data_IF_186712763119
#
_entry.id   IF_186712763119
#
_cell.length_a   1.000
_cell.length_b   1.000
_cell.length_c   1.000
_cell.angle_alpha   90.00
_cell.angle_beta   90.00
_cell.angle_gamma   90.00
#
_symmetry.space_group_name_H-M   'P 1'
#
loop_
_entity.id
_entity.type
_entity.pdbx_description
1 polymer ?
#
# COMPACT_ATOMS: atom_id res chain seq x y z
N UNK A 1 2.17 -20.88 19.93
CA UNK A 1 1.46 -20.05 20.34
C UNK A 1 1.97 -19.20 19.23
N UNK A 2 1.72 -18.45 17.60
CA UNK A 2 2.59 -17.94 17.03
C UNK A 2 1.84 -17.50 16.08
N UNK A 3 0.82 -16.72 16.30
CA UNK A 3 -0.10 -15.99 15.21
C UNK A 3 0.14 -14.78 14.76
N UNK A 4 1.40 -14.32 14.30
CA UNK A 4 2.28 -13.22 13.64
C UNK A 4 1.04 -12.49 13.11
N UNK A 5 0.74 -11.57 14.24
CA UNK A 5 -0.11 -10.71 14.02
C UNK A 5 0.79 -9.49 13.53
N UNK A 6 0.33 -9.65 12.08
CA UNK A 6 0.76 -8.75 11.02
C UNK A 6 0.48 -7.57 11.23
N UNK A 7 1.20 -6.36 12.16
CA UNK A 7 0.95 -5.57 12.25
C UNK A 7 0.95 -5.00 10.53
N UNK A 8 -0.37 -5.11 9.92
CA UNK A 8 -0.44 -4.96 8.32
C UNK A 8 -0.47 -3.38 8.47
N UNK A 9 1.22 -3.48 7.47
CA UNK A 9 1.61 -1.79 7.87
C UNK A 9 1.12 -1.22 6.79
N UNK A 10 0.02 -1.70 5.58
CA UNK A 10 -0.37 -1.21 4.36
C UNK A 10 -1.93 -0.63 5.60
N UNK A 11 -2.23 -0.94 6.53
CA UNK A 11 -3.75 -0.78 6.95
C UNK A 11 -3.57 0.23 8.14
N UNK A 12 -2.07 0.00 8.80
CA UNK A 12 -1.97 0.70 9.99
C UNK A 12 -1.71 0.07 11.37
N UNK A 13 -2.53 -0.79 11.09
CA UNK A 13 -3.46 -1.44 12.41
C UNK A 13 -3.60 -2.81 12.14
N UNK A 14 -3.99 -3.93 13.09
CA UNK A 14 -4.62 -5.25 12.62
C UNK A 14 -5.48 -5.56 12.43
N UNK A 15 -5.54 -6.28 11.09
CA UNK A 15 -6.97 -6.65 10.02
C UNK A 15 -8.30 -6.51 10.93
N UNK A 16 -8.17 -6.87 12.26
CA UNK A 16 -9.27 -7.38 13.15
C UNK A 16 -9.99 -5.34 13.34
N UNK A 17 -8.70 -5.14 13.90
CA UNK A 17 -9.24 -3.55 14.45
C UNK A 17 -9.61 -2.47 13.11
N UNK A 18 -9.04 -3.11 11.99
CA UNK A 18 -9.21 -1.97 10.87
C UNK A 18 -10.82 -2.26 10.18
N UNK A 19 -11.07 -3.54 10.46
CA UNK A 19 -12.42 -4.30 9.67
C UNK A 19 -13.84 -3.61 10.81
N UNK A 20 -13.67 -3.45 12.15
CA UNK A 20 -13.95 -3.00 12.96
C UNK A 20 -14.22 -1.58 12.79
N UNK A 21 -13.27 -0.92 12.90
CA UNK A 21 -13.26 0.30 12.41
C UNK A 21 -13.78 0.93 11.29
N UNK A 22 -13.47 0.26 9.99
CA UNK A 22 -14.31 0.54 8.42
C UNK A 22 -15.92 0.32 8.67
N UNK A 23 -16.15 -0.83 9.22
CA UNK A 23 -17.60 -0.49 9.51
C UNK A 23 -18.40 0.06 10.14
N UNK A 24 -17.93 0.38 11.72
CA UNK A 24 -17.98 2.16 12.15
C UNK A 24 -18.53 3.10 11.60
N UNK A 25 -17.71 3.23 10.56
CA UNK A 25 -17.30 4.46 10.00
C UNK A 25 -18.33 4.53 9.03
N UNK A 26 -18.43 3.42 7.83
CA UNK A 26 -19.73 3.08 7.02
C UNK A 26 -20.58 3.35 7.58
N UNK A 27 -21.14 2.70 8.72
CA UNK A 27 -22.53 3.08 9.58
C UNK A 27 -22.86 4.48 9.74
N UNK A 28 -21.54 5.29 10.61
CA UNK A 28 -21.66 6.46 10.74
C UNK A 28 -22.46 7.21 9.51
N UNK A 29 -22.27 7.08 8.47
CA UNK A 29 -22.31 7.74 6.90
C UNK A 29 -23.90 7.43 6.55
N UNK A 30 -24.67 6.61 6.97
CA UNK A 30 -25.83 6.08 6.68
C UNK A 30 -26.84 6.85 7.65
N UNK A 31 -26.31 7.48 8.49
CA UNK A 31 -27.55 8.39 9.57
C UNK A 31 -27.80 7.15 10.79
N UNK A 32 -28.07 7.51 11.55
CA UNK A 32 -28.32 7.12 13.32
C UNK A 32 -28.39 5.64 13.05
N UNK A 33 -27.34 4.78 13.33
CA UNK A 33 -27.18 3.66 13.49
C UNK A 33 -26.32 2.83 14.85
N UNK A 34 -27.51 2.09 15.70
CA UNK A 34 -26.90 1.48 16.83
C UNK A 34 -25.61 0.64 16.37
N UNK A 35 -24.74 0.26 17.16
CA UNK A 35 -23.71 -0.34 16.79
C UNK A 35 -24.18 -1.93 17.41
N UNK A 36 -24.61 -2.43 16.84
CA UNK A 36 -25.16 -3.94 17.52
C UNK A 36 -23.76 -4.70 17.09
N UNK A 37 -23.31 -5.93 18.31
CA UNK A 37 -21.83 -6.17 18.67
C UNK A 37 -22.07 -7.58 17.81
N UNK A 38 -23.12 -8.24 17.27
CA UNK A 38 -23.13 -9.61 16.21
C UNK A 38 -22.88 -8.94 15.34
N UNK A 39 -23.55 -8.23 14.19
CA UNK A 39 -23.54 -7.06 13.17
C UNK A 39 -22.11 -7.01 12.91
N UNK A 40 -21.46 -6.16 13.95
CA UNK A 40 -20.12 -5.66 13.91
C UNK A 40 -19.22 -6.52 13.70
N UNK A 41 -19.36 -7.83 14.44
CA UNK A 41 -18.23 -9.15 13.87
C UNK A 41 -18.46 -9.90 12.88
N UNK A 42 -19.47 -10.08 12.92
CA UNK A 42 -20.13 -10.64 11.19
C UNK A 42 -19.50 -10.14 10.54
N UNK A 43 -19.47 -9.01 10.32
CA UNK A 43 -19.02 -7.94 8.73
C UNK A 43 -17.33 -8.15 9.74
N UNK A 44 -16.66 -7.97 10.89
CA UNK A 44 -15.46 -8.29 10.75
C UNK A 44 -15.21 -9.89 10.49
N UNK A 45 -15.37 -10.80 10.86
CA UNK A 45 -15.09 -12.19 10.46
C UNK A 45 -15.16 -12.54 8.74
N UNK A 46 -16.02 -11.74 8.39
CA UNK A 46 -16.37 -11.67 6.62
C UNK A 46 -15.59 -10.94 6.26
N UNK A 47 -14.70 -9.82 6.50
CA UNK A 47 -13.87 -8.80 5.93
C UNK A 47 -12.32 -9.39 6.10
N UNK A 48 -12.10 -9.53 7.45
CA UNK A 48 -10.58 -9.61 7.43
C UNK A 48 -9.89 -11.03 6.71
N UNK A 49 -11.02 -12.20 6.27
CA UNK A 49 -10.26 -12.95 5.02
C UNK A 49 -9.55 -12.04 3.88
N UNK A 50 -10.45 -11.48 3.63
CA UNK A 50 -10.40 -10.63 1.94
C UNK A 50 -9.19 -9.88 2.11
N UNK A 51 -9.32 -8.55 3.09
CA UNK A 51 -7.81 -7.82 3.24
C UNK A 51 -6.60 -8.87 4.07
N UNK A 52 -7.22 -10.18 4.58
CA UNK A 52 -5.66 -11.19 4.48
C UNK A 52 -5.22 -11.37 3.13
N UNK A 53 -5.89 -11.99 2.70
CA UNK A 53 -5.58 -12.55 0.85
C UNK A 53 -5.20 -11.37 -0.06
N UNK A 54 -5.56 -10.34 -0.03
CA UNK A 54 -5.07 -8.78 -0.38
C UNK A 54 -3.87 -8.46 0.35
N UNK A 55 -3.12 -9.26 0.90
CA UNK A 55 -1.73 -8.98 1.53
C UNK A 55 -0.86 -10.26 1.33
N UNK A 56 -1.50 -10.93 1.46
CA UNK A 56 -0.74 -12.37 0.39
C UNK A 56 -0.62 -13.13 2.11
N UNK A 57 -1.63 -12.95 2.99
CA UNK A 57 -1.86 -13.92 4.04
C UNK A 57 -3.06 -14.47 4.47
N UNK A 58 -3.45 -15.22 5.44
CA UNK A 58 -4.75 -16.12 5.52
C UNK A 58 -4.69 -15.80 7.08
N UNK A 59 -5.82 -15.13 7.18
CA UNK A 59 -6.77 -14.73 8.31
C UNK A 59 -8.16 -15.20 8.38
N UNK A 60 -8.27 -15.66 9.38
CA UNK A 60 -9.88 -16.04 9.85
C UNK A 60 -10.08 -16.23 11.34
N UNK A 61 -10.75 -14.78 11.96
CA UNK A 61 -11.44 -14.54 13.26
C UNK A 61 -12.30 -15.43 13.51
N UNK A 62 -12.13 -16.21 14.69
CA UNK A 62 -13.59 -17.07 15.32
C UNK A 62 -14.69 -16.64 16.07
N UNK A 63 -15.47 -16.65 15.76
CA UNK A 63 -17.09 -15.85 16.22
C UNK A 63 -17.22 -16.68 17.52
N UNK A 64 -17.47 -15.95 18.49
CA UNK A 64 -17.69 -16.64 19.88
C UNK A 64 -19.04 -15.85 20.49
N UNK A 65 -20.14 -16.57 20.38
CA UNK A 65 -21.00 -15.77 20.86
C UNK A 65 -21.54 -16.53 22.17
N UNK A 66 -22.48 -15.76 23.21
CA UNK A 66 -23.16 -16.34 24.46
C UNK A 66 -24.81 -16.39 23.83
N UNK A 67 -25.11 -17.74 24.47
CA UNK A 67 -26.71 -18.09 24.22
C UNK A 67 -27.34 -16.35 24.61
N UNK A 68 -27.22 -15.41 25.12
CA UNK A 68 -27.90 -14.19 25.35
C UNK A 68 -27.87 -13.39 23.94
N UNK A 69 -27.79 -13.93 23.57
CA UNK A 69 -27.80 -12.90 21.74
C UNK A 69 -26.68 -11.82 21.76
N UNK A 70 -27.48 -10.63 20.59
CA UNK A 70 -26.84 -9.89 20.34
C UNK A 70 -26.90 -8.43 21.39
N UNK A 71 -26.22 -7.36 21.88
CA UNK A 71 -26.11 -6.26 22.45
C UNK A 71 -25.64 -5.18 21.70
N UNK A 72 -26.58 -3.74 21.56
CA UNK A 72 -25.56 -2.54 21.14
C UNK A 72 -24.88 -1.61 22.29
N UNK A 73 -23.69 -1.66 21.55
CA UNK A 73 -22.33 -0.82 22.39
C UNK A 73 -22.44 0.44 21.82
N UNK A 74 -23.05 0.81 21.54
CA UNK A 74 -23.09 2.27 21.24
C UNK A 74 -23.99 3.07 19.82
N UNK A 75 -24.02 4.49 19.24
CA UNK A 75 -24.74 4.86 18.88
C UNK A 75 -23.54 5.72 17.71
N UNK A 76 -23.81 5.54 17.00
CA UNK A 76 -22.93 6.16 15.77
C UNK A 76 -23.74 7.18 15.08
N UNK A 77 -23.15 8.76 14.52
CA UNK A 77 -24.19 9.56 13.87
C UNK A 77 -22.98 10.20 13.39
N UNK A 78 -23.73 11.82 12.44
CA UNK A 78 -22.50 12.24 11.87
C UNK A 78 -21.78 13.00 12.26
N UNK A 79 -21.43 13.11 14.26
CA UNK A 79 -20.86 14.02 15.30
C UNK A 79 -20.09 12.86 15.97
N UNK A 80 -20.08 11.91 15.19
CA UNK A 80 -18.91 10.52 15.79
C UNK A 80 -17.91 10.39 14.68
N UNK A 81 -16.03 10.73 15.10
CA UNK A 81 -15.60 10.25 14.61
C UNK A 81 -15.12 9.27 14.79
N UNK A 82 -15.03 8.54 13.65
CA UNK A 82 -14.41 6.91 13.16
C UNK A 82 -12.61 7.25 12.53
N UNK A 83 -11.57 7.40 13.82
CA UNK A 83 -10.38 7.50 13.54
C UNK A 83 -9.74 5.85 12.35
N UNK A 84 -10.28 5.90 11.07
CA UNK A 84 -9.98 4.85 10.30
C UNK A 84 -8.91 5.40 9.59
N UNK A 85 -7.41 4.38 9.96
CA UNK A 85 -6.16 4.71 8.97
C UNK A 85 -6.51 4.89 7.27
N UNK A 86 -5.30 5.90 6.82
CA UNK A 86 -5.78 5.74 5.06
C UNK A 86 -5.14 4.23 4.66
N UNK A 87 -5.17 3.99 4.31
CA UNK A 87 -4.80 2.27 3.39
C UNK A 87 -3.32 3.13 2.64
N UNK A 88 -2.38 2.92 3.39
CA UNK A 88 -1.03 3.11 2.25
C UNK A 88 -1.18 2.25 0.85
N UNK A 89 -0.67 3.23 0.20
CA UNK A 89 0.38 2.63 -0.85
C UNK A 89 1.08 1.60 -0.70
N UNK A 90 1.36 -0.09 -1.41
CA UNK A 90 2.19 -0.49 -1.59
C UNK A 90 2.98 -0.60 -2.63
N UNK A 91 4.28 -0.50 -2.76
CA UNK A 91 5.13 -0.09 -3.55
C UNK A 91 6.06 -1.77 -3.82
N UNK A 92 6.06 -2.43 -5.22
CA UNK A 92 6.91 -3.82 -5.32
C UNK A 92 8.15 -3.78 -5.81
N UNK A 93 8.68 -4.65 -6.46
CA UNK A 93 9.89 -4.31 -6.77
C UNK A 93 9.81 -3.85 -8.31
N UNK A 94 10.95 -3.33 -8.55
CA UNK A 94 10.98 -1.61 -9.57
C UNK A 94 11.83 -2.65 -10.59
N UNK A 95 11.81 -2.40 -11.68
CA UNK A 95 12.71 -2.77 -13.33
C UNK A 95 12.64 -2.02 -13.73
N UNK A 96 14.34 -1.57 -13.90
CA UNK A 96 14.73 -1.03 -14.99
C UNK A 96 15.79 -1.53 -15.93
N UNK A 97 16.22 -1.50 -16.97
CA UNK A 97 16.86 -2.35 -18.01
C UNK A 97 17.06 -1.31 -18.93
N UNK A 98 18.78 -1.21 -19.08
CA UNK A 98 19.40 -0.60 -20.43
C UNK A 98 18.76 -0.67 -21.68
N UNK A 99 18.48 -0.46 -22.48
CA UNK A 99 17.99 -0.75 -23.87
C UNK A 99 19.23 -1.72 -24.57
N UNK A 100 20.72 -1.45 -24.49
CA UNK A 100 21.59 -2.00 -25.21
C UNK A 100 21.83 -3.56 -24.45
N UNK A 101 21.64 -3.57 -22.96
CA UNK A 101 22.54 -4.53 -22.77
C UNK A 101 21.44 -5.41 -22.33
N UNK A 102 20.07 -4.86 -22.21
CA UNK A 102 18.72 -5.83 -21.24
C UNK A 102 19.03 -5.75 -19.86
N UNK A 103 19.79 -5.51 -19.21
CA UNK A 103 20.36 -5.18 -17.36
C UNK A 103 20.40 -4.15 -16.81
N UNK A 104 20.04 -3.61 -15.61
CA UNK A 104 20.42 -2.84 -14.92
C UNK A 104 21.84 -2.35 -14.39
N UNK A 105 22.29 -2.37 -15.37
CA UNK A 105 24.12 -1.51 -15.25
C UNK A 105 24.31 -0.93 -14.30
N UNK A 106 23.04 0.41 -13.74
CA UNK A 106 23.48 1.13 -13.31
C UNK A 106 22.97 0.97 -11.64
N UNK A 107 21.85 0.03 -11.80
CA UNK A 107 21.62 0.31 -10.25
C UNK A 107 20.40 0.74 -9.84
N UNK A 108 19.49 1.25 -10.91
CA UNK A 108 18.61 1.92 -10.71
C UNK A 108 17.66 1.27 -10.17
N UNK A 109 17.16 0.49 -10.54
CA UNK A 109 15.84 -0.32 -9.82
C UNK A 109 16.55 -0.86 -8.11
N UNK A 110 17.86 -0.58 -7.83
CA UNK A 110 18.04 -1.15 -6.58
C UNK A 110 17.96 0.13 -5.64
N UNK A 111 18.66 1.39 -6.62
CA UNK A 111 18.40 2.32 -5.58
C UNK A 111 17.33 3.46 -5.41
N UNK A 112 16.37 2.93 -6.11
CA UNK A 112 15.00 3.67 -6.24
C UNK A 112 14.17 2.50 -4.63
N UNK A 113 14.41 1.32 -5.07
CA UNK A 113 14.33 0.42 -3.72
C UNK A 113 14.85 1.17 -2.39
N UNK A 114 15.91 1.49 -2.15
CA UNK A 114 16.72 1.68 -1.16
C UNK A 114 15.93 3.11 -0.66
N UNK A 115 15.28 3.96 -1.66
CA UNK A 115 14.38 5.23 -1.21
C UNK A 115 13.26 4.28 -1.00
N UNK A 116 12.41 3.65 -1.18
CA UNK A 116 11.09 2.90 -0.45
C UNK A 116 11.52 2.51 0.88
N UNK A 117 12.29 1.70 0.87
CA UNK A 117 12.88 1.30 2.18
C UNK A 117 13.28 2.21 3.32
N UNK A 118 13.72 4.00 2.77
CA UNK A 118 14.09 4.65 4.34
C UNK A 118 12.77 5.27 4.36
N UNK A 119 11.52 5.34 3.36
CA UNK A 119 10.26 5.59 3.64
C UNK A 119 9.64 4.70 3.93
N UNK A 120 9.57 3.50 4.41
CA UNK A 120 8.93 2.05 4.48
C UNK A 120 9.34 2.14 6.47
N UNK A 121 10.42 2.60 6.37
CA UNK A 121 11.38 2.27 7.78
C UNK A 121 10.37 3.77 9.11
N UNK A 122 10.14 4.47 7.83
CA UNK A 122 9.15 5.58 9.42
C UNK A 122 7.95 4.74 9.72
N UNK A 123 7.66 3.29 9.74
CA UNK A 123 6.60 2.71 10.31
C UNK A 123 5.30 3.61 9.89
N UNK A 124 4.71 4.17 11.57
CA UNK A 124 2.96 4.44 11.73
C UNK A 124 3.14 5.81 10.52
N UNK A 125 4.68 6.69 10.30
CA UNK A 125 4.81 7.78 9.71
C UNK A 125 5.07 7.84 8.25
N UNK A 126 4.95 6.43 7.87
CA UNK A 126 5.33 6.24 6.41
C UNK A 126 4.05 6.29 5.51
N UNK A 127 4.40 7.18 4.57
CA UNK A 127 3.79 7.53 3.35
C UNK A 127 3.26 6.41 2.43
N UNK A 128 4.02 5.26 2.33
CA UNK A 128 4.12 3.99 1.42
C UNK A 128 4.27 2.95 2.52
N UNK A 129 4.41 1.64 1.88
CA UNK A 129 5.02 0.54 2.44
C UNK A 129 5.84 0.07 1.06
N UNK A 130 7.15 -0.76 1.04
CA UNK A 130 8.06 -1.22 0.53
C UNK A 130 7.72 -2.30 0.79
N UNK A 131 7.52 -3.31 -0.53
CA UNK A 131 7.51 -4.98 -0.02
C UNK A 131 8.56 -5.73 -1.25
N UNK A 132 9.74 -6.01 -0.81
CA UNK A 132 10.92 -6.83 -2.06
C UNK A 132 9.78 -8.33 -2.58
N UNK A 133 9.04 -7.91 -2.97
CA UNK A 133 8.75 -9.20 -3.69
C UNK A 133 8.28 -8.83 -5.42
N UNK A 134 7.96 -9.28 -6.62
CA UNK A 134 7.88 -9.33 -7.59
C UNK A 134 6.51 -8.65 -7.99
N UNK A 135 5.46 -9.11 -6.89
CA UNK A 135 4.20 -9.14 -7.59
C UNK A 135 3.56 -9.12 -6.14
N UNK A 136 2.55 -8.15 -5.80
CA UNK A 136 1.57 -8.05 -4.76
C UNK A 136 -0.03 -7.85 -5.21
N UNK A 137 -0.83 -7.91 -4.49
CA UNK A 137 -2.03 -7.36 -5.29
C UNK A 137 -2.71 -5.78 -5.21
N UNK A 138 -2.82 -5.09 -6.52
CA UNK A 138 -3.19 -3.81 -6.23
C UNK A 138 -1.62 -2.83 -5.71
N UNK A 139 -0.43 -3.50 -5.79
CA UNK A 139 0.22 -2.84 -5.53
C UNK A 139 1.01 -2.00 -6.90
N UNK A 140 1.62 -0.94 -6.57
CA UNK A 140 2.82 0.14 -7.28
C UNK A 140 3.82 -0.29 -7.92
N UNK A 141 4.37 -0.65 -9.09
CA UNK A 141 5.63 -0.24 -9.64
C UNK A 141 6.19 0.82 -10.49
N UNK A 142 7.57 1.07 -10.55
CA UNK A 142 7.71 1.76 -11.87
C UNK A 142 8.78 1.06 -12.32
N UNK A 143 8.43 0.64 -13.76
CA UNK A 143 8.63 0.04 -13.95
C UNK A 143 9.49 0.91 -16.27
N UNK A 144 10.66 0.30 -16.68
CA UNK A 144 11.13 1.31 -17.74
C UNK A 144 12.72 0.82 -17.97
N UNK A 145 12.77 1.45 -19.05
CA UNK A 145 14.42 1.41 -19.53
C UNK A 145 15.17 2.51 -19.52
N UNK A 146 16.38 2.92 -19.67
CA UNK A 146 17.18 3.32 -19.52
C UNK A 146 18.26 3.43 -21.04
N UNK A 147 18.73 4.53 -21.05
CA UNK A 147 19.90 4.40 -22.35
C UNK A 147 21.30 5.65 -21.57
N UNK A 148 22.74 4.95 -21.81
CA UNK A 148 23.23 5.77 -21.37
C UNK A 148 24.27 6.45 -22.45
N UNK A 149 24.97 7.40 -22.86
CA UNK A 149 25.35 8.12 -24.18
C UNK A 149 26.14 8.76 -23.40
N UNK A 150 27.93 9.11 -23.37
CA UNK A 150 28.59 10.24 -23.37
C UNK A 150 28.55 10.37 -21.91
N UNK A 151 28.07 9.68 -20.75
CA UNK A 151 27.88 9.62 -19.61
C UNK A 151 26.67 10.15 -18.97
N UNK A 152 25.92 10.65 -20.11
CA UNK A 152 24.50 10.80 -19.81
C UNK A 152 23.56 9.91 -19.78
N UNK A 153 22.59 9.78 -18.80
CA UNK A 153 21.41 9.14 -18.80
C UNK A 153 20.34 9.37 -19.28
N UNK A 154 19.51 8.78 -20.07
CA UNK A 154 17.82 8.96 -20.35
C UNK A 154 17.03 7.99 -20.41
N UNK A 155 15.76 7.90 -19.03
CA UNK A 155 14.94 7.11 -18.63
C UNK A 155 13.71 7.32 -19.18
N UNK A 156 13.19 5.92 -19.53
CA UNK A 156 11.71 6.79 -19.75
C UNK A 156 10.87 5.43 -19.03
N UNK A 157 10.16 5.78 -18.53
CA UNK A 157 9.42 4.38 -17.07
C UNK A 157 8.05 4.85 -16.62
N UNK A 158 7.12 4.03 -16.46
CA UNK A 158 5.45 4.25 -16.52
C UNK A 158 5.52 3.86 -14.82
N UNK A 159 4.51 4.67 -14.24
CA UNK A 159 3.91 4.01 -13.01
C UNK A 159 2.97 3.29 -13.30
N UNK A 160 2.65 1.97 -12.57
CA UNK A 160 1.72 0.80 -12.55
C UNK A 160 0.97 0.70 -11.24
N UNK A 161 0.02 0.52 -11.83
CA UNK A 161 -0.85 -0.69 -10.36
C UNK A 161 -1.56 -1.58 -10.86
N UNK A 162 -0.74 -2.89 -10.39
CA UNK A 162 -1.18 -4.41 -11.18
C UNK A 162 -0.21 -4.08 -12.44
N UNK A 163 -1.07 -4.18 -13.45
CA UNK A 163 -0.61 -4.59 -14.94
C UNK A 163 -1.71 -2.97 -15.51
N UNK A 164 -1.34 -2.20 -14.97
CA UNK A 164 -3.03 -0.92 -15.31
C UNK A 164 -1.53 -0.11 -15.02
N UNK A 165 -1.52 0.54 -16.23
CA UNK A 165 -0.22 1.66 -16.22
C UNK A 165 -0.93 3.07 -15.93
N UNK A 166 -0.77 3.98 -14.86
CA UNK A 166 -1.22 5.08 -14.49
C UNK A 166 -0.38 6.72 -14.96
N UNK A 167 0.42 6.53 -15.66
CA UNK A 167 1.10 7.27 -15.97
C UNK A 167 2.55 7.21 -16.30
N UNK A 168 3.18 8.34 -17.61
CA UNK A 168 4.65 8.17 -18.33
C UNK A 168 5.63 8.54 -16.83
N UNK A 169 7.18 8.95 -16.91
CA UNK A 169 7.97 9.06 -16.36
C UNK A 169 9.03 9.57 -16.93
N UNK A 170 9.81 10.41 -17.18
CA UNK A 170 10.94 10.63 -18.01
C UNK A 170 11.85 11.89 -17.23
N UNK A 171 13.27 10.99 -16.88
CA UNK A 171 13.96 11.74 -16.49
C UNK A 171 15.44 11.23 -16.97
N UNK A 172 16.48 12.73 -17.04
CA UNK A 172 17.55 13.03 -17.67
C UNK A 172 18.74 13.35 -16.25
N UNK A 173 19.75 12.62 -16.58
CA UNK A 173 20.94 12.81 -15.58
C UNK A 173 22.35 12.27 -16.40
N UNK A 174 22.98 12.53 -15.36
CA UNK A 174 24.47 12.12 -15.27
C UNK A 174 24.59 10.16 -14.43
N UNK A 175 25.28 9.26 -15.04
CA UNK A 175 25.94 8.54 -14.29
C UNK A 175 26.95 8.07 -13.48
N UNK A 176 27.23 9.45 -13.41
CA UNK A 176 27.59 9.78 -12.28
C UNK A 176 26.60 10.43 -11.00
N UNK A 177 25.57 10.39 -11.22
CA UNK A 177 24.80 11.48 -10.09
C UNK A 177 22.99 10.71 -10.42
N UNK A 178 23.46 9.41 -10.17
CA UNK A 178 22.08 8.75 -10.44
C UNK A 178 21.07 8.58 -8.71
N UNK A 179 21.41 9.37 -7.76
CA UNK A 179 20.99 9.53 -7.14
C UNK A 179 19.67 11.15 -6.98
N UNK A 180 19.97 11.57 -7.73
CA UNK A 180 19.42 12.75 -8.28
C UNK A 180 18.70 12.96 -9.19
N UNK A 181 18.93 11.48 -9.79
CA UNK A 181 17.84 11.12 -11.20
C UNK A 181 16.88 10.31 -11.00
N UNK A 182 17.11 9.14 -9.36
CA UNK A 182 16.21 8.30 -9.00
C UNK A 182 15.06 9.13 -8.03
N UNK A 183 16.02 10.43 -7.92
CA UNK A 183 14.77 11.36 -6.75
C UNK A 183 13.72 12.19 -7.50
N UNK A 184 14.14 12.47 -9.14
CA UNK A 184 13.08 12.83 -9.89
C UNK A 184 12.35 11.64 -10.38
N UNK A 185 12.32 10.82 -10.34
CA UNK A 185 11.36 9.35 -10.87
C UNK A 185 10.77 9.24 -10.04
N UNK A 186 10.83 9.63 -8.38
CA UNK A 186 10.17 9.24 -7.48
C UNK A 186 9.19 10.57 -7.28
N UNK A 187 9.50 11.68 -7.73
CA UNK A 187 9.19 12.69 -7.23
C UNK A 187 7.63 12.91 -8.75
N UNK A 188 8.32 12.49 -9.77
CA UNK A 188 7.12 12.32 -10.82
C UNK A 188 6.08 11.55 -10.20
N UNK A 189 6.38 9.94 -10.38
CA UNK A 189 5.35 8.83 -9.91
C UNK A 189 4.82 9.23 -8.67
N UNK A 190 5.20 9.92 -7.88
CA UNK A 190 4.04 10.69 -6.10
C UNK A 190 3.12 11.59 -6.81
N UNK A 191 3.64 12.83 -7.98
CA UNK A 191 3.05 13.62 -8.27
C UNK A 191 1.71 12.76 -9.05
N UNK A 192 2.11 11.51 -9.95
CA UNK A 192 1.09 10.62 -10.83
C UNK A 192 -0.22 10.54 -9.62
N UNK A 193 0.59 9.70 -8.39
CA UNK A 193 0.02 9.37 -6.79
C UNK A 193 -1.58 10.45 -6.93
N UNK A 194 -0.73 11.52 -6.38
CA UNK A 194 -2.16 12.31 -6.13
C UNK A 194 -2.79 13.17 -6.96
N UNK A 195 -2.92 12.85 -8.25
CA UNK A 195 -3.59 13.22 -9.10
C UNK A 195 -4.96 12.24 -9.58
N UNK A 196 -5.02 10.96 -8.85
CA UNK A 196 -5.85 9.69 -8.64
C UNK A 196 -6.73 9.48 -7.74
#
# INVERSE_FOLDING_TARGET
ADKVSYEASQYGQGLLTYSLLDWMKYRAIEGDSTVDVVRLFEYARDQVPVLARDIGGVQTPTLATPSSGGFSIGIINEKVEIPLPQVKPVFVRNVFLDTDTFYDALKIGKRLEGQLQEITAKGARASLIYVDVPEYKNAYSINGFYRVKNGEVALEARLFKGQAALGTIEAKGQAGQLNALVEEVLRQAFGILQKK
#
